data_IF_475474831174
#
_entry.id   IF_475474831174
#
_cell.length_a   1.000
_cell.length_b   1.000
_cell.length_c   1.000
_cell.angle_alpha   90.00
_cell.angle_beta   90.00
_cell.angle_gamma   90.00
#
_symmetry.space_group_name_H-M   'P 1'
#
loop_
_entity.id
_entity.type
_entity.pdbx_description
1 polymer ?
#
# COMPACT_ATOMS: atom_id res chain seq x y z
N UNK A 1 0.33 1.34 34.41
CA UNK A 1 -0.29 0.25 33.95
C UNK A 1 -1.04 1.10 33.04
N UNK A 2 -1.07 1.29 31.67
CA UNK A 2 -1.47 2.24 30.87
C UNK A 2 -1.86 1.12 29.86
N UNK A 3 -3.30 1.31 29.48
CA UNK A 3 -4.06 0.64 28.87
C UNK A 3 -3.80 0.09 27.05
N UNK A 4 -2.97 -1.29 27.46
CA UNK A 4 -3.48 -1.92 25.67
C UNK A 4 -4.33 -1.54 24.87
N UNK A 5 -4.63 -0.43 24.41
CA UNK A 5 -5.92 -0.53 23.50
C UNK A 5 -5.91 -1.78 22.37
N UNK A 6 -6.60 -2.62 22.44
CA UNK A 6 -6.66 -3.50 21.21
C UNK A 6 -6.69 -2.95 19.92
N UNK A 7 -6.19 -2.08 19.38
CA UNK A 7 -6.93 -1.73 18.00
C UNK A 7 -6.75 -2.82 17.09
N UNK A 8 -8.06 -3.01 17.12
CA UNK A 8 -8.05 -3.69 15.66
C UNK A 8 -8.24 -3.52 14.62
N UNK A 9 -6.75 -4.01 14.10
CA UNK A 9 -6.35 -3.22 12.66
C UNK A 9 -7.41 -3.87 11.78
N UNK A 10 -7.92 -3.18 10.96
CA UNK A 10 -8.70 -3.86 9.94
C UNK A 10 -8.02 -3.30 8.69
N UNK A 11 -7.12 -4.33 8.25
CA UNK A 11 -6.79 -4.07 6.81
C UNK A 11 -7.36 -3.54 5.52
N UNK A 12 -8.60 -4.47 5.36
CA UNK A 12 -10.01 -4.20 4.55
C UNK A 12 -10.07 -2.51 4.17
N UNK A 13 -10.54 -1.44 5.55
CA UNK A 13 -11.01 -0.20 5.82
C UNK A 13 -9.56 0.22 5.51
N UNK A 14 -8.18 0.02 6.08
CA UNK A 14 -7.12 1.05 5.72
C UNK A 14 -6.77 0.95 4.36
N UNK A 15 -7.05 -0.38 3.71
CA UNK A 15 -6.36 -0.23 2.03
C UNK A 15 -7.19 0.34 1.73
N UNK A 16 -8.33 0.44 1.85
CA UNK A 16 -9.73 1.12 1.09
C UNK A 16 -9.68 3.07 1.52
N UNK A 17 -9.46 3.03 2.44
CA UNK A 17 -9.04 4.60 2.44
C UNK A 17 -8.16 5.37 2.29
N UNK A 18 -6.70 4.44 2.18
CA UNK A 18 -5.43 4.72 1.82
C UNK A 18 -5.65 5.30 0.53
N UNK A 19 -6.27 3.92 -0.55
CA UNK A 19 -6.66 4.43 -2.36
C UNK A 19 -7.06 5.89 -2.28
N UNK A 20 -8.48 5.87 -1.45
CA UNK A 20 -9.36 7.17 -1.14
C UNK A 20 -8.67 8.40 -1.25
N UNK A 21 -7.78 8.07 -0.15
CA UNK A 21 -6.83 9.27 0.52
C UNK A 21 -5.69 9.90 -1.20
N UNK A 22 -5.45 8.86 -1.64
CA UNK A 22 -4.27 9.11 -2.95
C UNK A 22 -4.69 9.23 -3.99
N UNK A 23 -6.07 9.20 -4.22
CA UNK A 23 -7.28 9.42 -5.30
C UNK A 23 -8.19 11.08 -5.23
N UNK A 24 -8.00 11.53 -3.99
CA UNK A 24 -8.76 12.84 -3.33
C UNK A 24 -6.93 13.91 -2.98
N UNK A 25 -6.23 13.00 -2.66
CA UNK A 25 -4.91 14.12 -3.25
C UNK A 25 -4.60 14.08 -4.51
N UNK A 26 -4.82 13.55 -5.54
CA UNK A 26 -4.93 13.46 -7.12
C UNK A 26 -5.41 14.56 -7.51
N UNK A 27 -6.51 14.67 -7.13
CA UNK A 27 -7.66 15.44 -7.50
C UNK A 27 -7.52 16.57 -6.64
N UNK A 28 -7.01 17.12 -6.18
CA UNK A 28 -6.32 18.44 -5.57
C UNK A 28 -5.30 18.76 -6.55
N UNK A 29 -4.42 18.03 -7.13
CA UNK A 29 -3.13 18.12 -7.41
C UNK A 29 -1.74 18.44 -6.82
N UNK A 30 -2.05 17.70 -5.46
CA UNK A 30 -1.33 17.67 -4.48
C UNK A 30 -0.21 16.44 -4.38
N UNK A 31 -0.27 15.56 -4.75
CA UNK A 31 0.60 14.38 -5.33
C UNK A 31 2.23 14.81 -5.84
N UNK A 32 2.83 14.01 -5.22
CA UNK A 32 4.18 13.97 -5.61
C UNK A 32 4.46 13.89 -7.43
N UNK A 33 4.90 14.85 -8.50
CA UNK A 33 5.20 14.08 -9.53
C UNK A 33 5.60 12.75 -10.39
N UNK A 34 6.01 12.05 -9.80
CA UNK A 34 6.19 10.86 -10.21
C UNK A 34 4.98 10.10 -9.82
N UNK A 35 3.64 10.66 -8.97
CA UNK A 35 2.97 9.83 -8.54
C UNK A 35 1.37 10.59 -9.60
N UNK A 36 1.56 10.90 -10.13
CA UNK A 36 0.32 11.95 -10.70
C UNK A 36 -0.29 11.04 -11.60
N UNK A 37 0.31 10.30 -11.86
CA UNK A 37 -0.34 9.18 -13.23
C UNK A 37 -1.42 8.14 -12.34
N UNK A 38 -0.96 8.34 -10.78
CA UNK A 38 -1.81 7.32 -9.93
C UNK A 38 -3.45 6.27 -10.51
N UNK A 39 -3.56 5.34 -10.36
CA UNK A 39 -2.18 3.97 -10.36
C UNK A 39 -1.66 3.58 -11.17
N UNK A 40 -1.13 4.11 -11.83
CA UNK A 40 -0.20 3.69 -12.75
C UNK A 40 0.91 3.86 -12.44
N UNK A 41 2.17 3.16 -12.89
CA UNK A 41 3.61 2.86 -12.27
C UNK A 41 3.58 3.67 -10.56
N UNK A 42 2.34 3.69 -9.65
CA UNK A 42 2.42 3.74 -8.61
C UNK A 42 2.62 2.44 -7.45
N UNK A 43 2.45 1.32 -8.07
CA UNK A 43 2.09 -0.08 -7.42
C UNK A 43 3.58 0.04 -6.33
N UNK A 44 4.53 0.39 -6.43
CA UNK A 44 5.75 0.14 -5.52
C UNK A 44 5.92 1.41 -4.30
N UNK A 45 5.78 2.58 -4.26
CA UNK A 45 5.56 3.20 -3.91
C UNK A 45 4.23 3.23 -2.97
N UNK A 46 3.46 3.13 -3.56
CA UNK A 46 1.89 2.94 -2.47
C UNK A 46 2.13 1.13 -1.71
N UNK A 47 2.54 0.30 -2.05
CA UNK A 47 2.87 -0.77 -1.51
C UNK A 47 3.94 -0.47 0.28
N UNK A 48 4.92 0.22 -0.55
CA UNK A 48 6.27 0.42 0.38
C UNK A 48 5.40 1.39 1.42
N UNK A 49 4.88 2.58 1.05
CA UNK A 49 4.03 3.20 2.02
C UNK A 49 3.07 2.88 3.36
N UNK A 50 2.19 1.70 2.56
CA UNK A 50 1.00 1.32 3.07
C UNK A 50 1.96 0.05 4.35
N UNK A 51 2.91 -0.72 3.60
CA UNK A 51 3.48 -1.69 3.97
C UNK A 51 4.12 -1.23 5.28
N UNK A 52 4.72 -0.47 5.43
CA UNK A 52 5.96 0.14 6.25
C UNK A 52 5.31 0.73 7.38
N UNK A 53 4.16 1.73 6.94
CA UNK A 53 3.00 2.22 8.36
C UNK A 53 2.48 1.20 8.84
N UNK A 54 2.25 -0.02 7.96
CA UNK A 54 1.25 -1.77 9.04
C UNK A 54 2.70 -2.09 9.80
N UNK A 55 4.19 -2.02 9.15
CA UNK A 55 4.84 -2.46 10.49
C UNK A 55 5.26 -1.43 11.33
N UNK A 56 5.22 -0.44 11.28
CA UNK A 56 5.70 0.27 12.32
C UNK A 56 4.39 0.63 13.40
N UNK A 57 3.28 -0.16 13.15
CA UNK A 57 2.20 0.19 14.32
C UNK A 57 3.00 -1.07 15.61
N UNK A 58 2.77 -0.72 16.70
CA UNK A 58 2.93 -1.70 17.63
C UNK A 58 1.69 -2.70 18.09
N UNK A 59 2.37 -3.86 17.74
CA UNK A 59 1.48 -5.33 17.62
C UNK A 59 0.35 -5.61 16.65
N UNK A 60 0.99 -4.50 15.60
CA UNK A 60 0.01 -4.70 14.11
C UNK A 60 0.71 -5.84 13.19
N UNK A 61 0.13 -6.05 12.10
CA UNK A 61 -0.22 -7.22 11.39
C UNK A 61 1.60 -6.99 10.75
N UNK A 62 2.49 -8.11 10.32
CA UNK A 62 3.28 -8.05 9.42
C UNK A 62 3.09 -7.94 8.01
N UNK A 63 3.15 -6.95 7.57
CA UNK A 63 3.51 -6.93 6.23
C UNK A 63 4.86 -6.57 5.12
N UNK A 64 4.67 -7.51 3.79
CA UNK A 64 5.76 -7.91 3.27
C UNK A 64 5.04 -7.45 2.02
N UNK A 65 6.03 -7.01 1.20
CA UNK A 65 5.80 -6.58 -0.29
C UNK A 65 6.40 -7.62 -1.05
N UNK A 66 6.03 -8.28 -2.37
CA UNK A 66 5.91 -9.28 -3.76
C UNK A 66 5.89 -8.52 -4.66
N UNK A 67 7.10 -7.89 -5.42
CA UNK A 67 7.54 -7.92 -6.50
C UNK A 67 7.70 -8.96 -7.73
N UNK A 68 6.92 -8.74 -8.70
CA UNK A 68 6.47 -10.05 -9.80
C UNK A 68 6.08 -9.19 -11.17
N UNK A 69 6.22 -10.42 -12.27
CA UNK A 69 6.37 -10.07 -13.63
C UNK A 69 5.30 -11.08 -13.98
N UNK A 70 4.52 -10.28 -15.00
CA UNK A 70 3.45 -10.80 -15.83
C UNK A 70 3.74 -9.67 -17.33
N UNK A 71 3.95 -11.22 -17.96
CA UNK A 71 3.85 -10.78 -19.51
C UNK A 71 5.18 -9.49 -19.73
N UNK A 72 5.95 -9.77 -19.34
CA UNK A 72 7.34 -8.33 -19.40
C UNK A 72 6.67 -6.67 -18.43
N UNK A 73 5.59 -6.69 -17.76
CA UNK A 73 5.47 -5.94 -16.90
C UNK A 73 5.62 -6.34 -15.50
N UNK A 74 6.19 -5.45 -14.34
CA UNK A 74 6.42 -5.11 -13.46
C UNK A 74 4.72 -5.00 -12.73
N UNK A 75 5.05 -5.58 -11.22
CA UNK A 75 3.76 -5.19 -10.43
C UNK A 75 4.42 -5.40 -8.92
N UNK A 76 3.90 -4.60 -8.20
CA UNK A 76 4.11 -4.67 -6.65
C UNK A 76 3.02 -4.43 -5.90
N UNK A 77 2.69 -5.52 -4.93
CA UNK A 77 1.56 -5.76 -3.76
C UNK A 77 1.86 -5.62 -2.09
N UNK A 78 1.28 -5.58 -1.36
CA UNK A 78 1.44 -6.08 0.02
C UNK A 78 0.75 -7.65 0.29
N UNK A 79 1.62 -8.74 0.70
CA UNK A 79 0.90 -9.25 1.56
C UNK A 79 0.98 -9.39 3.11
N UNK A 80 -0.50 -9.27 3.78
CA UNK A 80 -0.67 -9.17 5.25
C UNK A 80 -1.32 -9.96 5.72
N UNK A 81 -0.55 -10.52 6.58
CA UNK A 81 -1.80 -12.11 7.50
C UNK A 81 -2.17 -12.80 6.33
N UNK A 82 -1.14 -13.02 4.96
CA UNK A 82 -1.65 -13.94 4.27
C UNK A 82 -2.74 -13.68 3.16
N UNK A 83 -3.41 -12.06 3.49
CA UNK A 83 -4.22 -11.67 2.71
C UNK A 83 -3.04 -10.79 1.22
N UNK A 84 -3.69 -11.29 0.32
CA UNK A 84 -2.85 -9.78 -0.65
C UNK A 84 -3.74 -8.88 -0.32
N UNK A 85 -2.55 -7.49 -0.38
CA UNK A 85 -3.36 -6.31 -0.38
C UNK A 85 -2.85 -5.68 -1.75
N UNK A 86 -3.51 -5.24 -2.39
CA UNK A 86 -3.49 -4.86 -3.75
C UNK A 86 -4.40 -3.02 -3.88
N UNK A 87 -3.48 -2.20 -3.94
CA UNK A 87 -4.34 -0.75 -4.47
C UNK A 87 -3.84 0.33 -5.83
N UNK A 88 -3.51 -0.79 -6.59
CA UNK A 88 -3.01 -0.41 -8.04
C UNK A 88 -3.36 -1.48 -9.30
N UNK A 89 -3.89 -2.44 -8.66
CA UNK A 89 -4.62 -3.55 -9.53
C UNK A 89 -5.13 -3.05 -10.97
N UNK A 90 -6.01 -2.40 -10.71
CA UNK A 90 -7.21 -1.85 -11.30
C UNK A 90 -6.05 -0.42 -12.54
N UNK A 91 -4.72 -0.62 -12.49
CA UNK A 91 -3.79 0.21 -13.35
C UNK A 91 -3.69 -0.73 -14.68
N UNK A 92 -4.11 -2.00 -14.53
CA UNK A 92 -4.31 -3.46 -15.61
C UNK A 92 -5.79 -3.33 -16.02
N UNK A 93 -5.78 -3.76 -17.15
CA UNK A 93 -7.28 -3.55 -17.90
C UNK A 93 -8.06 -4.95 -17.64
N UNK A 94 -7.54 -6.16 -17.06
CA UNK A 94 -7.73 -7.44 -16.40
C UNK A 94 -7.33 -7.27 -15.24
N UNK A 95 -6.98 -6.33 -14.18
CA UNK A 95 -6.82 -6.60 -12.48
C UNK A 95 -7.89 -5.45 -12.67
N UNK A 96 -8.39 -5.85 -11.27
CA UNK A 96 -10.11 -5.79 -10.93
C UNK A 96 -9.80 -6.23 -9.11
N UNK A 97 -10.44 -5.15 -8.45
CA UNK A 97 -11.23 -3.86 -8.11
C UNK A 97 -10.14 -3.14 -7.81
N UNK A 98 -10.56 -2.09 -7.74
CA UNK A 98 -9.26 -0.86 -7.58
C UNK A 98 -8.55 -1.11 -6.41
N UNK A 99 -9.28 -1.85 -5.32
CA UNK A 99 -8.56 -2.55 -3.92
C UNK A 99 -9.20 -3.73 -4.04
N UNK A 100 -8.12 -4.60 -3.87
CA UNK A 100 -8.50 -5.90 -3.94
C UNK A 100 -7.69 -5.66 -2.45
N UNK A 101 -8.16 -6.93 -1.25
CA UNK A 101 -7.85 -7.26 -0.02
C UNK A 101 -8.50 -8.75 0.01
N UNK A 102 -7.90 -9.65 -0.17
CA UNK A 102 -8.25 -11.22 -0.01
C UNK A 102 -7.51 -12.01 -0.21
N UNK A 103 -7.45 -13.73 -0.32
CA UNK A 103 -6.83 -14.63 -0.38
C UNK A 103 -6.24 -14.30 -1.80
N UNK A 104 -5.07 -15.42 -2.38
CA UNK A 104 -4.18 -14.89 -3.82
C UNK A 104 -5.57 -15.95 -4.29
N UNK A 105 -6.08 -15.06 -5.51
CA UNK A 105 -6.74 -15.44 -6.64
C UNK A 105 -5.85 -15.74 -7.60
N UNK A 106 -6.58 -16.47 -8.84
CA UNK A 106 -5.83 -16.74 -10.53
C UNK A 106 -5.44 -15.98 -11.03
N UNK A 107 -5.62 -13.86 -10.83
CA UNK A 107 -4.94 -13.27 -11.27
C UNK A 107 -3.77 -13.31 -10.89
N UNK A 108 -3.56 -12.91 -9.32
CA UNK A 108 -2.15 -13.19 -8.18
C UNK A 108 -1.40 -14.27 -8.97
N UNK A 109 -2.06 -15.08 -8.95
CA UNK A 109 -1.31 -16.76 -8.89
C UNK A 109 -0.69 -16.43 -10.70
N UNK A 110 -0.83 -15.99 -11.64
CA UNK A 110 -0.51 -15.95 -12.87
C UNK A 110 0.43 -14.99 -13.07
N UNK A 111 1.03 -14.31 -11.92
CA UNK A 111 2.39 -13.69 -11.98
C UNK A 111 3.75 -14.32 -11.37
N UNK A 112 4.64 -14.23 -11.96
CA UNK A 112 6.38 -14.88 -11.43
C UNK A 112 6.48 -14.01 -10.55
N UNK A 113 6.68 -14.33 -9.24
CA UNK A 113 7.46 -13.61 -8.48
C UNK A 113 9.01 -13.54 -8.27
N UNK A 114 9.65 -12.54 -8.36
CA UNK A 114 10.95 -12.16 -8.53
C UNK A 114 11.47 -11.90 -6.99
N UNK A 115 10.86 -10.97 -6.03
CA UNK A 115 11.08 -10.78 -4.81
C UNK A 115 10.21 -10.72 -4.03
N UNK A 116 10.26 -10.87 -2.83
CA UNK A 116 9.23 -11.00 -1.07
C UNK A 116 10.14 -10.88 -0.08
N UNK A 117 9.72 -9.71 0.63
CA UNK A 117 10.68 -9.20 1.97
C UNK A 117 9.81 -8.03 3.01
N UNK A 118 10.30 -7.94 3.72
CA UNK A 118 9.28 -7.16 4.63
C UNK A 118 9.21 -5.82 4.04
N UNK A 119 8.02 -4.86 3.87
CA UNK A 119 7.63 -3.95 3.30
C UNK A 119 8.62 -2.83 4.13
N UNK A 120 9.38 -1.82 3.55
CA UNK A 120 10.12 -1.03 4.31
C UNK A 120 9.90 0.26 3.36
N UNK A 121 9.49 1.73 3.62
CA UNK A 121 9.77 2.59 2.62
C UNK A 121 10.84 3.84 2.81
N UNK A 122 11.80 3.93 1.94
CA UNK A 122 12.77 4.60 2.17
C UNK A 122 13.82 4.31 1.38
N UNK A 123 14.90 5.49 1.32
CA UNK A 123 16.00 5.21 0.78
C UNK A 123 16.37 5.63 -0.30
N UNK A 124 15.08 6.49 -1.00
CA UNK A 124 15.33 7.11 -2.66
C UNK A 124 15.39 8.57 -1.99
N UNK A 125 15.56 9.57 -3.60
CA UNK A 125 15.39 10.71 -3.29
C UNK A 125 14.06 11.44 -3.03
N UNK A 126 12.98 10.77 -3.23
CA UNK A 126 11.58 10.81 -3.42
C UNK A 126 11.26 10.15 -1.87
N UNK A 127 11.75 10.02 -1.29
CA UNK A 127 10.67 9.34 0.34
C UNK A 127 9.96 10.29 0.98
N UNK A 128 10.67 11.33 0.81
CA UNK A 128 10.36 12.84 1.62
C UNK A 128 8.76 12.66 1.20
N UNK A 129 9.02 13.48 0.09
CA UNK A 129 7.56 13.66 -0.62
C UNK A 129 6.45 12.72 -0.85
N UNK A 130 7.22 11.68 -0.79
CA UNK A 130 6.36 10.31 -0.60
C UNK A 130 5.44 9.89 0.79
N UNK A 131 6.49 10.57 1.73
CA UNK A 131 5.96 10.28 2.86
C UNK A 131 4.45 11.49 3.24
N UNK A 132 5.03 12.31 2.48
CA UNK A 132 3.62 13.50 3.38
C UNK A 132 2.28 13.12 2.26
N UNK A 133 2.41 11.81 1.63
CA UNK A 133 0.96 11.23 1.09
C UNK A 133 0.52 10.63 2.03
N UNK A 134 1.67 9.69 2.53
CA UNK A 134 1.09 8.90 3.78
C UNK A 134 0.62 9.52 5.26
N UNK A 135 1.19 10.63 5.63
CA UNK A 135 1.21 11.48 6.78
C UNK A 135 -0.54 12.29 7.08
N UNK A 136 -0.56 12.92 5.18
CA UNK A 136 -2.51 12.99 5.23
C UNK A 136 -2.98 12.31 5.13
N UNK A 137 -2.97 10.97 5.12
CA UNK A 137 -3.91 9.98 5.12
C UNK A 137 -4.39 10.03 6.87
N UNK A 138 -3.04 9.16 7.32
CA UNK A 138 -2.70 9.11 8.89
C UNK A 138 -3.62 10.24 9.37
N UNK A 139 -3.28 11.79 9.48
CA UNK A 139 -3.49 12.43 10.26
C UNK A 139 -5.88 12.89 9.51
N UNK A 140 -5.99 12.41 8.82
CA UNK A 140 -7.13 12.82 7.86
C UNK A 140 -7.94 11.28 8.70
N UNK A 141 -7.41 10.37 8.69
CA UNK A 141 -7.72 8.79 9.58
C UNK A 141 -7.98 8.64 10.86
N UNK A 142 -7.33 9.46 11.66
CA UNK A 142 -6.97 9.47 13.01
C UNK A 142 -6.57 8.45 13.65
N UNK A 143 -5.31 8.09 12.31
CA UNK A 143 -4.49 6.77 12.76
C UNK A 143 -3.25 7.23 13.82
N UNK A 144 -2.86 6.05 14.57
CA UNK A 144 -1.81 6.44 15.30
C UNK A 144 -0.69 6.86 14.31
N UNK A 145 0.35 7.63 14.53
CA UNK A 145 1.57 8.03 14.37
C UNK A 145 2.58 7.38 14.43
N UNK A 146 3.38 6.62 14.12
CA UNK A 146 5.14 6.15 14.25
C UNK A 146 6.07 7.41 15.25
N UNK A 147 5.83 7.32 16.32
CA UNK A 147 6.70 8.10 17.14
C UNK A 147 8.19 8.35 16.59
#
# INVERSE_FOLDING_TARGET
MTMVHNMVIDVHKIAHDFRASIEEQKALGILPGHMAGFPHACCAVTSELLGDYLNSIPGGPEAETVSAMRDGKPHMWLVVNSLIVDLTADQFPDGSPAVYVGPEDAWYAGWEIDLRGKASHGGTPTSSDERVVLERFIEHAGLPTSD
#
